data_IF_889612264105
#
_entry.id   IF_889612264105
#
_cell.length_a   1.000
_cell.length_b   1.000
_cell.length_c   1.000
_cell.angle_alpha   90.00
_cell.angle_beta   90.00
_cell.angle_gamma   90.00
#
_symmetry.space_group_name_H-M   'P 1'
#
loop_
_entity.id
_entity.type
_entity.pdbx_description
1 polymer ?
#
# COMPACT_ATOMS: atom_id res chain seq x y z
N UNK A 1 25.92 5.21 5.97
CA UNK A 1 23.95 4.28 6.57
C UNK A 1 24.38 3.06 5.38
N UNK A 2 23.98 2.14 6.41
CA UNK A 2 24.08 0.60 5.32
C UNK A 2 23.00 0.46 4.87
N UNK A 3 22.98 1.01 3.34
CA UNK A 3 21.60 0.70 2.05
C UNK A 3 20.69 -0.86 2.22
N UNK A 4 22.08 -1.69 2.75
CA UNK A 4 21.23 -3.28 3.50
C UNK A 4 20.62 -2.89 4.15
N UNK A 5 20.41 -2.11 5.00
CA UNK A 5 19.46 -2.64 6.62
C UNK A 5 18.38 -1.50 6.47
N UNK A 6 18.36 -0.72 5.44
CA UNK A 6 17.09 0.13 5.36
C UNK A 6 16.41 -0.99 4.44
N UNK A 7 16.63 -1.62 3.32
CA UNK A 7 15.87 -2.36 2.39
C UNK A 7 15.44 -2.97 2.73
N UNK A 8 16.14 -4.41 3.86
CA UNK A 8 15.45 -4.84 5.08
C UNK A 8 14.33 -4.95 5.27
N UNK A 9 14.57 -3.50 6.37
CA UNK A 9 13.99 -2.81 6.98
C UNK A 9 12.47 -2.71 6.57
N UNK A 10 12.61 -1.93 4.89
CA UNK A 10 11.37 -1.53 4.22
C UNK A 10 10.47 -2.74 3.99
N UNK A 11 11.24 -3.93 3.59
CA UNK A 11 10.42 -5.33 3.28
C UNK A 11 9.99 -5.66 4.34
N UNK A 12 10.38 -5.87 5.63
CA UNK A 12 9.68 -6.14 6.94
C UNK A 12 8.38 -5.28 7.11
N UNK A 13 8.25 -3.85 7.12
CA UNK A 13 7.48 -2.83 6.95
C UNK A 13 6.15 -3.68 6.01
N UNK A 14 6.59 -3.41 4.86
CA UNK A 14 5.49 -3.93 3.94
C UNK A 14 5.03 -5.09 4.17
N UNK A 15 5.75 -6.17 4.65
CA UNK A 15 4.83 -7.40 5.03
C UNK A 15 3.92 -7.04 6.43
N UNK A 16 4.62 -6.29 7.19
CA UNK A 16 3.68 -6.28 8.76
C UNK A 16 2.12 -5.23 8.24
N UNK A 17 2.70 -4.13 7.21
CA UNK A 17 1.32 -3.54 6.51
C UNK A 17 0.08 -4.47 5.79
N UNK A 18 0.78 -5.48 4.86
CA UNK A 18 -0.14 -6.02 4.44
C UNK A 18 -0.94 -6.77 5.13
N UNK A 19 -0.25 -7.64 6.09
CA UNK A 19 -0.87 -8.50 7.30
C UNK A 19 -2.21 -7.44 7.75
N UNK A 20 -1.38 -6.06 8.72
CA UNK A 20 -2.51 -5.95 9.19
C UNK A 20 -3.79 -5.29 8.45
N UNK A 21 -3.65 -5.21 7.02
CA UNK A 21 -4.63 -4.47 5.93
C UNK A 21 -5.37 -6.00 4.99
N UNK A 22 -4.96 -7.36 5.64
CA UNK A 22 -6.06 -8.62 5.81
C UNK A 22 -6.38 -8.85 6.65
N UNK A 23 -6.35 -8.23 8.03
CA UNK A 23 -6.80 -8.16 9.57
C UNK A 23 -7.56 -7.32 9.23
N UNK A 24 -7.61 -6.20 8.74
CA UNK A 24 -8.64 -5.11 8.36
C UNK A 24 -9.83 -5.70 7.34
N UNK A 25 -9.36 -5.78 6.32
CA UNK A 25 -10.47 -6.85 5.75
C UNK A 25 -11.15 -7.37 5.91
N UNK A 26 -10.48 -8.40 6.48
CA UNK A 26 -11.07 -9.83 7.43
C UNK A 26 -12.02 -9.30 8.45
N UNK A 27 -12.07 -8.45 9.07
CA UNK A 27 -12.80 -8.03 10.53
C UNK A 27 -13.46 -7.00 10.40
N UNK A 28 -13.56 -6.17 9.34
CA UNK A 28 -14.46 -5.25 9.05
C UNK A 28 -15.23 -5.69 8.04
N UNK A 29 -15.05 -6.68 7.22
CA UNK A 29 -15.90 -6.70 5.75
C UNK A 29 -15.53 -5.51 4.59
N UNK A 30 -14.24 -4.58 4.73
CA UNK A 30 -13.89 -3.57 3.76
C UNK A 30 -12.82 -4.22 3.04
N UNK A 31 -13.22 -3.95 1.30
CA UNK A 31 -12.14 -4.13 0.29
C UNK A 31 -11.04 -3.08 0.13
N UNK A 32 -10.02 -3.25 0.23
CA UNK A 32 -8.77 -2.10 -0.10
C UNK A 32 -7.85 -2.64 -0.55
N UNK A 33 -7.06 -1.43 -1.30
CA UNK A 33 -5.55 -1.92 -1.83
C UNK A 33 -5.05 -0.74 -0.89
N UNK A 34 -3.20 -1.26 -1.44
CA UNK A 34 -2.08 -0.57 -1.21
C UNK A 34 -1.02 -0.50 -2.22
N UNK A 35 -0.84 1.15 -2.33
CA UNK A 35 0.37 1.10 -3.20
C UNK A 35 1.42 2.03 -2.74
N UNK A 36 2.46 1.41 -2.69
CA UNK A 36 3.38 2.10 -2.33
C UNK A 36 4.47 2.37 -3.26
N UNK A 37 4.67 3.31 -3.93
CA UNK A 37 5.64 4.23 -4.41
C UNK A 37 6.69 4.74 -3.68
N UNK A 38 8.22 4.39 -4.35
CA UNK A 38 9.36 4.61 -3.64
C UNK A 38 10.20 5.44 -4.18
N UNK A 39 10.65 7.03 -3.91
CA UNK A 39 11.18 8.07 -4.65
C UNK A 39 12.78 7.63 -5.13
N UNK A 40 12.73 7.56 -6.88
CA UNK A 40 13.34 7.19 -7.54
C UNK A 40 12.77 5.58 -8.21
N UNK A 41 12.64 4.85 -8.29
CA UNK A 41 11.79 3.47 -8.50
C UNK A 41 10.88 3.81 -9.13
N UNK A 42 11.02 3.13 -10.63
CA UNK A 42 9.53 3.37 -11.61
C UNK A 42 8.59 2.22 -11.36
N UNK A 43 8.54 1.80 -10.48
CA UNK A 43 7.68 0.18 -9.70
C UNK A 43 7.47 0.77 -8.76
N UNK A 44 5.88 0.36 -8.46
CA UNK A 44 5.10 0.27 -7.27
C UNK A 44 4.99 -1.00 -6.91
N UNK A 45 5.36 -1.19 -5.61
CA UNK A 45 4.36 -2.26 -4.79
C UNK A 45 3.02 -2.21 -4.82
N UNK A 46 2.18 -3.38 -5.32
CA UNK A 46 0.79 -3.37 -5.20
C UNK A 46 -0.03 -4.52 -4.35
N UNK A 47 -0.71 -4.38 -4.04
CA UNK A 47 -1.13 -5.45 -3.04
C UNK A 47 -2.68 -5.11 -2.96
N UNK A 48 -4.19 -6.28 -3.26
CA UNK A 48 -3.70 -7.25 -3.44
C UNK A 48 -2.93 -8.02 -5.15
N UNK A 49 -3.53 -6.91 -5.95
CA UNK A 49 -3.51 -7.15 -7.48
C UNK A 49 -3.54 -5.89 -7.67
N UNK A 50 -2.89 -5.36 -8.73
CA UNK A 50 -2.83 -4.14 -10.00
C UNK A 50 -4.49 -4.04 -10.26
N UNK A 51 -4.98 -4.45 -10.78
CA UNK A 51 -6.26 -4.49 -11.12
C UNK A 51 -6.89 -4.11 -10.06
N UNK A 52 -7.20 -4.35 -9.07
CA UNK A 52 -8.10 -4.21 -7.49
C UNK A 52 -8.09 -2.49 -7.16
N UNK A 53 -6.19 -2.47 -7.31
CA UNK A 53 -5.84 -0.98 -7.10
C UNK A 53 -6.28 0.02 -8.15
N UNK A 54 -6.53 -0.63 -9.40
CA UNK A 54 -6.97 0.82 -10.02
C UNK A 54 -8.24 1.07 -10.15
N UNK A 55 -8.81 -0.40 -9.85
CA UNK A 55 -10.52 -0.17 -9.93
C UNK A 55 -11.06 0.46 -8.67
N UNK A 56 -10.34 0.61 -7.91
CA UNK A 56 -10.49 1.17 -6.53
C UNK A 56 -10.12 2.59 -6.33
N UNK A 57 -9.33 3.25 -7.22
CA UNK A 57 -8.67 4.46 -7.88
C UNK A 57 -9.59 5.48 -8.68
N UNK A 58 -10.25 4.46 -9.06
CA UNK A 58 -11.56 5.49 -10.64
C UNK A 58 -12.54 5.40 -10.17
N UNK A 59 -13.01 5.06 -8.60
CA UNK A 59 -14.69 5.36 -8.07
C UNK A 59 -14.80 6.42 -7.79
N UNK A 60 -15.85 6.91 -7.98
CA UNK A 60 -16.24 8.93 -7.83
C UNK A 60 -16.46 8.87 -6.66
N UNK A 61 -16.27 7.92 -5.78
CA UNK A 61 -16.90 8.42 -4.46
C UNK A 61 -15.59 8.46 -3.58
N UNK A 62 -14.44 8.72 -3.95
CA UNK A 62 -13.14 8.73 -3.48
C UNK A 62 -13.09 9.84 -2.88
N UNK A 63 -13.40 10.09 -1.06
CA UNK A 63 -12.89 11.48 -0.38
C UNK A 63 -11.19 11.20 -0.58
N UNK A 64 -10.78 12.54 -1.80
CA UNK A 64 -9.25 12.40 -1.65
C UNK A 64 -8.87 13.11 -0.60
N UNK A 65 -8.61 12.37 0.77
CA UNK A 65 -7.74 13.17 1.78
C UNK A 65 -6.21 13.28 1.38
N UNK A 66 -5.85 14.65 0.84
CA UNK A 66 -5.15 14.99 0.53
C UNK A 66 -4.36 15.20 2.32
N UNK A 67 -3.23 15.20 2.50
CA UNK A 67 -2.33 15.88 3.78
C UNK A 67 -1.97 16.83 3.15
N UNK A 68 -2.28 18.10 3.34
CA UNK A 68 -0.88 19.06 3.04
C UNK A 68 0.04 19.26 3.85
N UNK A 69 1.18 18.62 3.96
CA UNK A 69 2.24 18.96 4.08
C UNK A 69 3.15 20.03 3.64
#
# INVERSE_FOLDING_TARGET
>A
MDTVSEKALLTRKIEILREKARELSTRCGVELAIIISKPGENTSIVWPSQTLAEERANTPEVQKIKNDD
#
